data_IF_371794967740
#
_entry.id   IF_371794967740
#
_cell.length_a   1.000
_cell.length_b   1.000
_cell.length_c   1.000
_cell.angle_alpha   90.00
_cell.angle_beta   90.00
_cell.angle_gamma   90.00
#
_symmetry.space_group_name_H-M   'P 1'
#
loop_
_entity.id
_entity.type
_entity.pdbx_description
1 polymer ?
#
# COMPACT_ATOMS: atom_id res chain seq x y z
N UNK A 1 12.56 4.84 -11.35
CA UNK A 1 11.33 4.66 -11.49
C UNK A 1 10.47 4.05 -10.51
N UNK A 2 10.23 4.48 -9.42
CA UNK A 2 8.91 3.94 -8.23
C UNK A 2 8.22 3.15 -9.04
N UNK A 3 8.24 1.58 -8.95
CA UNK A 3 7.56 0.80 -9.35
C UNK A 3 6.18 0.26 -8.63
N UNK A 4 6.19 1.34 -7.45
CA UNK A 4 4.60 1.06 -6.56
C UNK A 4 3.65 0.79 -7.62
N UNK A 5 2.63 -0.52 -7.36
CA UNK A 5 1.37 -0.52 -7.90
C UNK A 5 0.49 0.37 -7.43
N UNK A 6 -0.11 1.08 -8.34
CA UNK A 6 -1.65 2.01 -8.09
C UNK A 6 -2.89 1.28 -8.48
N UNK A 7 -3.36 0.98 -7.43
CA UNK A 7 -4.93 0.68 -7.76
C UNK A 7 -5.87 1.29 -7.56
N UNK A 8 -7.40 1.76 -8.21
CA UNK A 8 -8.27 2.28 -7.39
C UNK A 8 -8.99 2.15 -6.46
N UNK A 9 -9.41 3.11 -5.74
CA UNK A 9 -9.73 2.63 -4.50
C UNK A 9 -11.24 1.91 -4.13
N UNK A 10 -11.72 2.11 -5.64
CA UNK A 10 -13.56 0.77 -5.90
C UNK A 10 -12.53 -0.19 -5.85
N UNK A 11 -11.45 -0.48 -7.04
CA UNK A 11 -11.45 -1.91 -6.94
C UNK A 11 -10.20 -2.29 -6.01
N UNK A 12 -9.56 -1.89 -5.22
CA UNK A 12 -9.03 -1.73 -3.90
C UNK A 12 -10.11 -2.44 -2.63
N UNK A 13 -11.44 -2.09 -2.88
CA UNK A 13 -12.30 -2.22 -1.24
C UNK A 13 -12.85 -3.31 -2.34
N UNK A 14 -12.95 -3.96 -3.42
CA UNK A 14 -13.36 -5.41 -3.83
C UNK A 14 -12.20 -6.42 -3.79
N UNK A 15 -10.89 -6.42 -3.48
CA UNK A 15 -10.03 -6.80 -3.23
C UNK A 15 -9.21 -6.76 -2.10
N UNK A 16 -9.45 -6.01 -0.84
CA UNK A 16 -8.97 -5.64 0.25
C UNK A 16 -8.00 -7.03 0.86
N UNK A 17 -8.44 -7.89 1.13
CA UNK A 17 -7.87 -8.99 1.47
C UNK A 17 -6.76 -9.73 0.73
N UNK A 18 -7.13 -9.58 -0.48
CA UNK A 18 -5.62 -9.82 -1.25
C UNK A 18 -4.53 -9.24 -1.56
N UNK A 19 -5.00 -7.81 -1.52
CA UNK A 19 -3.63 -6.09 -0.89
C UNK A 19 -3.38 -6.87 0.38
N UNK A 20 -3.90 -6.99 1.07
CA UNK A 20 -3.46 -7.31 2.66
C UNK A 20 -2.08 -8.43 2.42
N UNK A 21 -2.82 -9.40 1.91
CA UNK A 21 -2.13 -10.21 2.09
C UNK A 21 -0.68 -10.00 1.44
N UNK A 22 -0.58 -9.89 -0.08
CA UNK A 22 0.52 -9.03 -1.14
C UNK A 22 1.24 -8.37 -0.20
N UNK A 23 0.78 -7.39 0.30
CA UNK A 23 2.12 -6.64 1.43
C UNK A 23 2.42 -7.09 2.64
N UNK A 24 1.90 -8.06 3.10
CA UNK A 24 2.22 -8.41 4.69
C UNK A 24 3.19 -10.16 4.05
N UNK A 25 2.95 -10.69 2.83
CA UNK A 25 3.93 -11.96 2.56
C UNK A 25 4.55 -11.62 1.61
N UNK A 26 4.55 -10.85 0.77
CA UNK A 26 5.41 -10.51 -0.63
C UNK A 26 5.85 -8.95 -0.41
N UNK A 27 6.03 -8.25 0.83
CA UNK A 27 6.04 -6.78 0.75
C UNK A 27 5.95 -5.85 -0.06
N UNK A 28 4.54 -5.74 -0.79
CA UNK A 28 4.34 -5.16 -1.69
C UNK A 28 3.50 -3.86 -1.45
N UNK A 29 3.99 -3.06 -1.31
CA UNK A 29 3.85 -1.76 -1.50
C UNK A 29 2.62 -1.72 -2.20
N UNK A 30 1.92 -0.89 -2.27
CA UNK A 30 0.35 -0.50 -3.38
C UNK A 30 -0.25 0.72 -2.99
N UNK A 31 -0.06 1.60 -3.78
CA UNK A 31 -0.64 3.10 -3.99
C UNK A 31 -2.06 3.38 -3.91
N UNK A 32 -3.20 3.47 -3.26
CA UNK A 32 -4.85 3.58 -3.43
C UNK A 32 -4.68 5.23 -4.11
N UNK A 33 -5.33 4.95 -4.92
CA UNK A 33 -5.57 5.97 -5.70
C UNK A 33 -7.30 6.84 -5.71
N UNK A 34 -7.86 7.79 -6.43
CA UNK A 34 -9.15 8.06 -7.05
C UNK A 34 -9.26 9.14 -7.47
N UNK A 35 -9.44 9.15 -8.90
CA UNK A 35 -9.26 9.51 -10.28
C UNK A 35 -8.17 9.96 -10.08
N UNK A 36 -7.04 8.84 -10.65
CA UNK A 36 -5.92 8.87 -10.43
C UNK A 36 -4.93 9.99 -9.25
N UNK A 37 -5.51 10.12 -8.51
CA UNK A 37 -4.70 11.13 -7.56
C UNK A 37 -4.27 9.89 -6.48
N UNK A 38 -3.24 9.71 -5.86
CA UNK A 38 -2.86 8.79 -4.73
C UNK A 38 -3.67 9.40 -3.26
N UNK A 39 -4.13 8.73 -2.44
CA UNK A 39 -5.12 9.34 -1.62
C UNK A 39 -4.38 8.62 -0.01
N UNK A 40 -3.87 7.00 -0.31
CA UNK A 40 -3.67 6.37 0.46
C UNK A 40 -2.20 5.44 0.06
N UNK A 41 -1.62 4.86 0.95
CA UNK A 41 -0.65 4.05 0.32
C UNK A 41 -1.20 2.36 1.66
N UNK A 42 -1.19 1.14 0.63
CA UNK A 42 -0.94 0.50 1.95
C UNK A 42 0.79 -0.74 2.08
N UNK A 43 0.76 -0.39 3.18
CA UNK A 43 2.18 -1.18 3.11
C UNK A 43 2.09 -2.15 4.22
N UNK A 44 3.34 -3.38 4.27
CA UNK A 44 3.10 -4.42 5.64
C UNK A 44 3.17 -3.31 6.83
N UNK A 45 2.65 -3.73 8.25
CA UNK A 45 2.73 -3.40 9.13
C UNK A 45 3.97 -3.11 9.77
N UNK A 46 4.98 -4.13 9.71
CA UNK A 46 6.67 -4.40 10.10
C UNK A 46 7.07 -3.11 9.85
N UNK A 47 7.39 -3.09 8.30
CA UNK A 47 7.73 -1.83 7.59
C UNK A 47 7.21 -0.72 8.21
N UNK A 48 5.65 -0.37 8.15
CA UNK A 48 4.92 1.13 9.12
C UNK A 48 5.94 1.67 10.41
N UNK A 49 6.20 0.25 11.04
CA UNK A 49 6.36 0.62 12.71
C UNK A 49 7.69 0.63 12.84
N UNK A 50 8.93 -0.10 11.80
CA UNK A 50 10.24 0.56 11.31
C UNK A 50 10.75 1.62 11.01
N UNK A 51 9.66 2.34 10.09
CA UNK A 51 9.79 3.87 9.49
C UNK A 51 9.37 4.50 10.54
N UNK A 52 8.08 4.57 11.42
CA UNK A 52 7.77 5.27 12.30
C UNK A 52 9.42 5.41 13.64
N UNK A 53 9.60 4.28 13.87
CA UNK A 53 10.92 4.25 15.37
C UNK A 53 11.97 5.12 14.28
N UNK A 54 12.29 5.40 13.00
CA UNK A 54 13.33 6.05 12.54
C UNK A 54 13.63 7.78 13.46
N UNK A 55 14.97 7.65 14.20
CA UNK A 55 14.84 9.22 14.13
C UNK A 55 15.17 9.53 12.84
N UNK A 56 14.82 11.27 12.70
CA UNK A 56 14.87 12.06 12.01
C UNK A 56 16.17 12.58 11.48
#
# INVERSE_FOLDING_TARGET
MDNTPQVAVSDARKEIGKLIDAAHYAGQHTILAKNDEPRAVLVPYRWYIEQQNRPA
#
